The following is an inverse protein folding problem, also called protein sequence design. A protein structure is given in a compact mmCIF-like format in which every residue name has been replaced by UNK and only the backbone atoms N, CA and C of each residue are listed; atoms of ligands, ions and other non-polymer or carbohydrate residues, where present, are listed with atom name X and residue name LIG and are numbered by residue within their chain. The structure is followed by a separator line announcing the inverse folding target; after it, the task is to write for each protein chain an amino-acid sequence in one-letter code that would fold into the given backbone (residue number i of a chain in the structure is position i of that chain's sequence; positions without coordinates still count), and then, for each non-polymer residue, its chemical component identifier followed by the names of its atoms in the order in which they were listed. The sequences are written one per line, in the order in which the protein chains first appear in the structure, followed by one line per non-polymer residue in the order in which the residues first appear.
data_IF_905565390039
#
_entry.id   IF_905565390039
#
_cell.length_a   1.000
_cell.length_b   1.000
_cell.length_c   1.000
_cell.angle_alpha   90.00
_cell.angle_beta   90.00
_cell.angle_gamma   90.00
#
_symmetry.space_group_name_H-M   'P 1'
#
loop_
_entity.id
_entity.type
_entity.pdbx_description
1 polymer ?
#
# COMPACT_ATOMS: atom_id res chain seq x y z
N UNK A 1 -51.53 39.74 -34.13
CA UNK A 1 -51.42 37.67 -34.24
C UNK A 1 -50.40 36.99 -34.91
N UNK A 2 -50.25 36.12 -34.74
CA UNK A 2 -50.04 35.30 -33.50
C UNK A 2 -48.64 35.37 -33.05
N UNK A 3 -48.80 35.86 -31.66
CA UNK A 3 -47.55 35.16 -30.61
C UNK A 3 -47.01 33.46 -30.97
N UNK A 4 -45.64 32.95 -30.94
CA UNK A 4 -44.94 32.18 -30.37
C UNK A 4 -43.79 32.48 -29.58
N UNK A 5 -44.14 32.49 -28.20
CA UNK A 5 -43.07 32.37 -27.01
C UNK A 5 -42.89 30.87 -27.23
N UNK A 6 -41.85 30.36 -27.05
CA UNK A 6 -41.11 29.05 -27.05
C UNK A 6 -39.91 28.88 -25.72
N UNK A 7 -40.63 28.28 -24.61
CA UNK A 7 -40.58 28.22 -23.39
C UNK A 7 -38.54 27.55 -23.31
N UNK A 8 -38.16 27.91 -22.36
CA UNK A 8 -36.82 27.76 -21.83
C UNK A 8 -37.40 26.02 -20.95
N UNK A 9 -36.91 25.28 -21.62
CA UNK A 9 -37.10 24.04 -21.01
C UNK A 9 -35.97 24.08 -19.96
N UNK A 10 -36.46 24.17 -18.65
CA UNK A 10 -35.42 23.95 -16.96
C UNK A 10 -36.03 22.85 -17.21
N UNK A 11 -35.26 21.52 -17.00
CA UNK A 11 -35.62 20.33 -16.69
C UNK A 11 -34.71 20.44 -15.17
N UNK A 12 -35.68 20.97 -14.44
CA UNK A 12 -35.57 20.59 -13.18
C UNK A 12 -35.16 19.25 -12.85
N UNK A 13 -34.28 18.15 -13.07
CA UNK A 13 -34.18 16.99 -12.35
C UNK A 13 -34.34 17.14 -11.00
N UNK A 14 -35.14 16.72 -10.35
CA UNK A 14 -35.70 16.62 -9.49
C UNK A 14 -35.28 15.25 -8.46
N UNK A 15 -33.81 14.99 -8.35
CA UNK A 15 -33.20 14.07 -7.90
C UNK A 15 -34.06 13.29 -6.52
N UNK A 16 -35.03 13.32 -7.01
CA UNK A 16 -35.84 12.54 -5.62
C UNK A 16 -34.20 11.14 -4.86
N UNK A 17 -33.94 11.61 -4.06
CA UNK A 17 -32.90 11.15 -3.14
C UNK A 17 -34.11 10.30 -2.09
N UNK A 18 -34.36 9.00 -2.95
CA UNK A 18 -35.08 7.79 -2.14
C UNK A 18 -33.78 7.37 -1.40
N UNK A 19 -33.53 8.29 -0.03
CA UNK A 19 -32.82 7.55 1.35
C UNK A 19 -33.25 6.09 1.24
N UNK A 20 -32.84 4.96 0.54
CA UNK A 20 -32.46 3.55 1.06
C UNK A 20 -31.43 3.60 2.33
N UNK A 21 -31.85 4.03 3.53
CA UNK A 21 -31.56 3.63 4.45
C UNK A 21 -31.55 2.41 4.28
N UNK A 22 -30.58 1.83 4.07
CA UNK A 22 -30.44 0.02 4.32
C UNK A 22 -30.93 -0.13 6.31
N UNK A 23 -32.36 0.04 6.85
CA UNK A 23 -32.16 -0.72 8.60
C UNK A 23 -31.15 -2.16 8.30
N UNK A 24 -29.77 -1.36 9.14
CA UNK A 24 -29.90 -2.78 9.60
C UNK A 24 -30.13 -3.01 11.21
N UNK A 25 -31.24 -4.16 10.88
CA UNK A 25 -32.15 -4.57 12.03
C UNK A 25 -31.88 -4.17 13.48
N UNK A 26 -32.45 -3.07 13.90
CA UNK A 26 -32.65 -2.71 15.20
C UNK A 26 -32.83 -3.78 16.47
N UNK A 27 -31.85 -4.65 16.16
CA UNK A 27 -31.46 -5.41 17.37
C UNK A 27 -31.73 -4.51 18.76
N UNK A 28 -33.26 -4.80 19.55
CA UNK A 28 -32.59 -3.71 20.62
C UNK A 28 -31.65 -3.56 21.50
N UNK A 29 -31.02 -4.07 21.59
CA UNK A 29 -29.48 -3.58 22.08
C UNK A 29 -28.88 -2.63 22.00
N UNK A 30 -27.91 -2.29 22.53
CA UNK A 30 -26.67 -0.75 22.81
C UNK A 30 -25.38 -1.36 21.55
N UNK A 31 -25.16 -1.43 20.22
CA UNK A 31 -23.89 -1.47 19.51
C UNK A 31 -23.39 -0.38 18.81
N UNK A 32 -22.10 -0.91 18.57
CA UNK A 32 -21.08 0.39 17.78
C UNK A 32 -21.18 -0.34 16.56
N UNK A 33 -21.28 0.45 15.50
CA UNK A 33 -21.21 0.38 14.36
C UNK A 33 -19.81 1.30 14.21
N UNK A 34 -19.08 0.39 12.96
CA UNK A 34 -18.06 0.80 12.87
C UNK A 34 -17.92 1.05 11.02
N UNK A 35 -17.16 2.53 11.12
CA UNK A 35 -16.59 2.59 9.17
C UNK A 35 -15.18 2.65 9.16
N UNK A 36 -14.48 2.48 8.38
CA UNK A 36 -13.10 3.15 7.96
C UNK A 36 -12.94 4.21 7.33
N UNK A 37 -12.15 5.01 7.14
CA UNK A 37 -12.36 6.06 5.98
C UNK A 37 -11.37 5.31 4.96
N UNK A 38 -10.60 4.36 4.98
CA UNK A 38 -10.21 3.59 3.79
C UNK A 38 -10.59 2.35 3.65
N UNK A 39 -10.68 2.00 2.34
CA UNK A 39 -10.88 0.77 1.78
C UNK A 39 -9.56 -0.30 1.98
N UNK A 40 -9.74 -1.49 2.18
CA UNK A 40 -8.83 -2.18 2.03
C UNK A 40 -8.24 -2.33 0.40
N UNK A 41 -7.04 -2.63 0.93
CA UNK A 41 -6.40 -2.86 -0.24
C UNK A 41 -6.56 -4.00 -0.94
N UNK A 42 -7.09 -5.02 -0.86
CA UNK A 42 -8.19 -6.03 -1.61
C UNK A 42 -9.18 -5.57 -2.62
N UNK A 43 -10.05 -4.53 -2.11
CA UNK A 43 -11.02 -4.08 -2.86
C UNK A 43 -10.14 -3.20 -3.72
N UNK A 44 -9.45 -2.27 -3.79
CA UNK A 44 -8.65 -1.44 -4.98
C UNK A 44 -8.04 -2.81 -5.68
N UNK A 45 -7.32 -3.70 -5.61
CA UNK A 45 -6.98 -4.42 -5.70
C UNK A 45 -7.60 -5.02 -7.21
N UNK A 46 -8.82 -5.78 -6.08
CA UNK A 46 -10.29 -6.37 -7.05
C UNK A 46 -10.76 -5.91 -8.14
N UNK A 47 -10.82 -4.11 -8.15
CA UNK A 47 -11.01 -2.75 -8.79
C UNK A 47 -10.78 -2.92 -10.07
N UNK A 48 -9.20 -3.25 -10.13
CA UNK A 48 -8.48 -3.16 -11.04
C UNK A 48 -9.26 -3.78 -12.07
N UNK A 49 -9.57 -5.66 -11.72
CA UNK A 49 -9.24 -6.40 -13.07
C UNK A 49 -11.21 -6.20 -13.12
N UNK A 50 -11.61 -5.84 -11.86
CA UNK A 50 -13.14 -6.15 -11.87
C UNK A 50 -14.10 -4.51 -11.47
N UNK A 51 -15.75 -4.51 -11.88
CA UNK A 51 -16.26 -3.81 -11.05
C UNK A 51 -16.39 -4.27 -9.74
N UNK A 52 -16.37 -3.44 -9.02
CA UNK A 52 -16.79 -3.48 -7.09
C UNK A 52 -18.16 -2.68 -7.17
N UNK A 53 -18.92 -3.44 -6.95
CA UNK A 53 -20.62 -3.09 -6.32
C UNK A 53 -20.67 -2.17 -5.02
N UNK A 54 -21.44 -1.23 -4.67
CA UNK A 54 -21.03 -0.41 -3.35
C UNK A 54 -21.80 -1.15 -2.34
N UNK A 55 -22.22 -2.21 -2.63
CA UNK A 55 -22.43 -3.04 -1.06
C UNK A 55 -20.70 -4.09 -0.65
N UNK A 56 -20.08 -3.97 -1.67
CA UNK A 56 -18.89 -4.37 -1.75
C UNK A 56 -17.78 -3.50 -1.33
N UNK A 57 -18.09 -1.81 -1.29
CA UNK A 57 -17.39 -0.94 -0.76
C UNK A 57 -18.17 -1.01 0.49
N UNK A 58 -19.86 -1.19 0.71
CA UNK A 58 -19.77 -0.76 2.40
C UNK A 58 -19.32 -1.68 3.14
N UNK A 59 -19.91 -3.17 2.76
CA UNK A 59 -19.05 -4.08 3.72
C UNK A 59 -17.71 -3.88 3.95
N UNK A 60 -16.81 -3.97 2.64
CA UNK A 60 -15.05 -3.32 3.01
C UNK A 60 -14.79 -2.36 4.77
N UNK A 61 -15.67 -1.26 3.85
CA UNK A 61 -15.70 -0.56 5.18
C UNK A 61 -16.15 -0.83 6.81
N UNK A 62 -17.26 -2.24 7.00
CA UNK A 62 -17.56 -2.21 8.30
C UNK A 62 -16.34 -3.04 9.06
N UNK A 63 -15.42 -3.88 8.14
CA UNK A 63 -14.03 -4.40 8.64
C UNK A 63 -13.76 -4.33 10.01
N UNK A 64 -13.77 -5.30 10.65
CA UNK A 64 -13.06 -5.33 12.20
C UNK A 64 -11.40 -5.78 12.10
N UNK A 65 -10.79 -6.28 11.11
CA UNK A 65 -9.08 -5.83 10.55
C UNK A 65 -9.05 -4.73 10.11
N UNK A 66 -7.97 -3.98 11.32
CA UNK A 66 -7.86 -2.37 10.58
C UNK A 66 -6.22 -2.65 10.40
N UNK A 67 -5.89 -1.87 9.52
CA UNK A 67 -3.90 -1.29 9.22
C UNK A 67 -3.68 -0.35 10.19
N UNK A 68 -2.55 -0.70 10.80
CA UNK A 68 -2.12 0.46 11.34
C UNK A 68 -1.94 2.34 10.71
N UNK A 69 -1.97 3.24 11.74
CA UNK A 69 -2.20 4.37 10.49
C UNK A 69 -3.48 4.44 10.19
N UNK A 70 -4.74 3.64 10.10
CA UNK A 70 -5.72 4.46 9.58
C UNK A 70 -6.78 4.70 10.30
N UNK A 71 -8.15 5.22 10.20
CA UNK A 71 -9.23 6.19 11.04
C UNK A 71 -10.66 5.31 10.76
N UNK A 72 -11.04 5.62 12.04
CA UNK A 72 -12.37 4.29 12.21
C UNK A 72 -13.32 5.55 12.51
N UNK A 73 -14.56 5.16 12.15
CA UNK A 73 -15.80 6.16 12.54
C UNK A 73 -16.58 5.17 13.38
N UNK A 74 -16.74 5.34 14.85
CA UNK A 74 -17.81 4.87 15.40
C UNK A 74 -18.96 5.40 15.86
N UNK A 75 -19.81 5.00 15.58
CA UNK A 75 -21.15 5.16 16.24
C UNK A 75 -22.00 4.28 17.03
N UNK A 76 -22.29 4.84 18.22
CA UNK A 76 -23.37 3.92 18.82
C UNK A 76 -24.48 4.33 18.69
N UNK A 77 -25.22 2.74 18.13
CA UNK A 77 -26.30 2.82 17.84
C UNK A 77 -27.22 1.41 18.84
N UNK A 78 -28.50 1.26 18.52
CA UNK A 78 -29.67 1.03 19.58
C UNK A 78 -30.70 1.50 20.09
N UNK A 79 -31.50 1.40 20.95
CA UNK A 79 -32.75 1.88 21.43
C UNK A 79 -32.07 3.31 22.13
N UNK A 80 -33.13 4.27 22.28
CA UNK A 80 -32.65 5.50 22.42
C UNK A 80 -32.90 5.87 24.14
N UNK A 81 -33.69 4.49 24.65
CA UNK A 81 -33.77 4.39 26.14
C UNK A 81 -32.81 3.64 26.85
N UNK A 82 -31.87 3.00 26.25
CA UNK A 82 -30.70 2.60 26.14
C UNK A 82 -29.50 3.11 26.44
N UNK A 83 -29.47 4.46 25.51
CA UNK A 83 -28.95 5.39 25.57
C UNK A 83 -28.97 6.24 26.40
N UNK A 84 -30.12 6.50 26.94
CA UNK A 84 -30.53 7.35 28.34
C UNK A 84 -29.90 8.97 27.65
N UNK A 85 -29.73 9.96 28.93
CA UNK A 85 -28.95 11.36 28.84
C UNK A 85 -27.55 11.45 27.48
N UNK A 86 -27.61 11.81 26.56
CA UNK A 86 -26.65 11.87 25.45
C UNK A 86 -25.27 12.20 25.99
N UNK A 87 -25.53 13.61 26.74
CA UNK A 87 -24.36 13.97 27.47
C UNK A 87 -23.47 13.04 28.11
N UNK A 88 -24.16 12.19 29.01
CA UNK A 88 -23.42 11.00 29.72
C UNK A 88 -22.71 9.75 29.11
N UNK A 89 -22.77 10.29 28.13
CA UNK A 89 -22.10 8.91 27.15
C UNK A 89 -20.36 9.29 26.88
N UNK A 90 -20.05 8.23 27.51
CA UNK A 90 -18.12 8.03 27.67
C UNK A 90 -17.50 6.89 27.04
N UNK A 91 -16.78 7.15 26.22
CA UNK A 91 -16.13 6.23 25.79
C UNK A 91 -14.95 6.23 25.66
N UNK A 92 -14.24 4.51 25.92
CA UNK A 92 -12.69 4.29 26.18
C UNK A 92 -12.21 3.10 25.51
N UNK A 93 -10.84 3.24 25.41
CA UNK A 93 -10.11 2.21 24.82
C UNK A 93 -9.60 1.70 25.73
N UNK A 94 -9.82 -0.17 25.79
CA UNK A 94 -9.20 -0.80 26.46
C UNK A 94 -8.12 -1.56 25.66
N UNK A 95 -6.69 -1.23 25.84
CA UNK A 95 -5.56 -1.42 24.95
C UNK A 95 -4.85 -0.31 24.92
N UNK A 96 -3.58 -0.35 23.82
CA UNK A 96 -2.90 0.60 23.62
C UNK A 96 -2.73 0.44 21.94
N UNK A 97 -2.37 1.44 21.33
CA UNK A 97 -2.12 1.63 19.99
C UNK A 97 -3.25 1.94 19.22
N UNK A 98 -3.95 2.99 19.73
CA UNK A 98 -5.26 4.03 19.25
C UNK A 98 -5.36 5.25 20.14
N UNK A 99 -5.95 6.56 19.74
CA UNK A 99 -6.79 7.35 20.71
C UNK A 99 -8.32 7.96 19.74
N UNK A 100 -8.78 8.38 20.74
CA UNK A 100 -9.65 9.26 19.97
C UNK A 100 -9.23 10.52 19.89
N UNK A 101 -9.82 10.70 18.57
CA UNK A 101 -9.75 12.19 17.51
C UNK A 101 -10.52 13.10 17.98
N UNK A 102 -10.36 14.59 18.65
CA UNK A 102 -11.35 15.20 18.94
C UNK A 102 -12.19 14.85 20.61
N UNK A 103 -12.86 15.48 21.11
CA UNK A 103 -13.96 15.31 22.30
C UNK A 103 -14.78 14.05 21.52
N UNK A 104 -14.83 13.53 23.06
CA UNK A 104 -15.65 12.41 23.11
C UNK A 104 -16.93 12.40 23.43
N UNK A 105 -16.99 12.83 24.86
CA UNK A 105 -17.77 12.79 25.83
C UNK A 105 -19.08 13.53 25.18
N UNK A 106 -20.59 12.99 25.43
CA UNK A 106 -21.83 13.21 25.05
C UNK A 106 -22.02 13.09 23.41
N UNK A 107 -20.81 12.45 22.61
CA UNK A 107 -20.91 12.02 21.53
C UNK A 107 -21.57 10.73 20.87
N UNK A 108 -22.47 10.74 20.41
CA UNK A 108 -23.06 9.51 19.92
C UNK A 108 -22.01 8.73 18.83
N UNK A 109 -21.08 9.35 18.21
CA UNK A 109 -20.47 9.71 16.91
C UNK A 109 -18.82 10.19 17.14
N UNK A 110 -18.10 9.00 17.16
CA UNK A 110 -16.45 9.56 17.60
C UNK A 110 -15.73 8.91 16.69
N UNK A 111 -14.41 9.37 16.86
CA UNK A 111 -13.59 9.19 15.17
C UNK A 111 -11.90 8.02 16.03
N UNK A 112 -11.84 7.33 16.15
CA UNK A 112 -10.55 6.50 16.56
C UNK A 112 -9.91 6.49 15.25
N UNK A 113 -8.20 7.08 15.71
CA UNK A 113 -6.93 6.67 15.06
C UNK A 113 -6.31 5.66 15.56
N UNK A 114 -6.06 4.74 14.57
CA UNK A 114 -4.86 3.65 15.07
C UNK A 114 -3.49 4.37 14.80
N UNK A 115 -2.67 3.92 15.70
CA UNK A 115 -0.90 4.72 15.83
C UNK A 115 -0.66 3.93 14.86
N UNK A 116 0.25 4.88 13.77
CA UNK A 116 1.43 4.71 13.02
C UNK A 116 2.77 3.84 13.63
N UNK A 117 2.84 3.94 14.55
CA UNK A 117 4.19 3.68 15.35
C UNK A 117 3.77 2.11 15.85
N UNK A 118 3.20 1.09 15.74
CA UNK A 118 3.28 -0.04 15.68
C UNK A 118 3.98 -1.43 15.20
N UNK A 119 5.07 -2.03 16.13
CA UNK A 119 5.57 -2.92 15.75
C UNK A 119 5.08 -4.64 15.38
N UNK A 120 3.79 -4.49 16.28
CA UNK A 120 2.73 -5.70 16.25
C UNK A 120 1.49 -6.09 16.04
N UNK A 121 1.28 -6.90 15.54
CA UNK A 121 -0.59 -7.03 15.54
C UNK A 121 -0.80 -6.74 16.82
N UNK A 122 -2.02 -5.86 17.10
CA UNK A 122 -2.37 -5.79 18.60
C UNK A 122 -4.15 -6.22 18.45
N UNK A 123 -5.21 -6.30 19.60
CA UNK A 123 -6.23 -6.38 19.62
C UNK A 123 -6.62 -5.35 20.35
N UNK A 124 -7.76 -4.43 20.07
CA UNK A 124 -8.53 -3.42 20.45
C UNK A 124 -9.54 -3.76 20.85
N UNK A 125 -10.25 -3.48 22.28
CA UNK A 125 -11.42 -2.94 22.84
C UNK A 125 -11.94 -1.48 22.79
N UNK A 126 -12.84 -1.74 21.92
CA UNK A 126 -13.79 0.12 22.15
C UNK A 126 -14.75 -0.30 23.11
N UNK A 127 -15.35 0.53 24.40
CA UNK A 127 -16.41 0.70 24.54
C UNK A 127 -17.08 2.18 24.69
N UNK A 128 -18.51 1.93 25.01
CA UNK A 128 -19.28 3.17 25.12
C UNK A 128 -20.35 2.55 26.19
N UNK A 129 -20.50 3.34 27.18
CA UNK A 129 -20.59 3.66 28.54
C UNK A 129 -21.71 4.49 28.20
N UNK A 130 -23.35 3.71 28.44
CA UNK A 130 -24.53 5.07 28.78
C UNK A 130 -25.09 4.52 30.09
N UNK A 131 -25.55 5.88 30.51
CA UNK A 131 -26.61 5.23 32.08
C UNK A 131 -28.03 4.75 31.28
N UNK A 132 -28.70 5.02 30.22
CA UNK A 132 -29.90 4.26 29.83
C UNK A 132 -29.56 2.58 30.31
N UNK A 133 -29.10 1.74 30.16
CA UNK A 133 -28.82 0.59 30.08
C UNK A 133 -28.74 0.37 31.30
N UNK A 134 -27.91 0.88 32.55
CA UNK A 134 -27.89 0.80 34.00
C UNK A 134 -29.41 1.17 34.62
N UNK A 135 -30.06 2.09 33.96
CA UNK A 135 -31.07 2.43 34.56
C UNK A 135 -32.75 1.46 34.33
N UNK A 136 -32.20 0.57 33.34
CA UNK A 136 -33.76 -0.24 32.53
C UNK A 136 -33.31 -1.48 32.86
N UNK A 137 -31.82 -2.24 32.74
CA UNK A 137 -31.02 -3.54 33.01
C UNK A 137 -30.56 -3.44 34.15
N UNK A 138 -30.28 -2.65 34.92
CA UNK A 138 -30.08 -3.15 36.65
C UNK A 138 -28.47 -2.95 36.85
N UNK A 139 -28.16 -3.30 35.59
CA UNK A 139 -26.50 -3.54 35.50
C UNK A 139 -25.79 -2.48 34.29
N UNK A 140 -24.10 -1.86 34.53
CA UNK A 140 -23.90 -1.12 33.48
C UNK A 140 -23.32 -2.58 32.20
N UNK A 141 -23.73 -2.62 31.25
CA UNK A 141 -22.97 -3.47 30.33
C UNK A 141 -22.54 -2.44 29.27
N UNK A 142 -21.77 -2.04 28.81
CA UNK A 142 -20.91 -1.38 28.03
C UNK A 142 -21.29 -1.71 26.62
N UNK A 143 -21.99 -1.34 25.74
CA UNK A 143 -21.77 -1.60 24.23
C UNK A 143 -20.12 -1.81 24.12
N UNK A 144 -19.49 -2.92 23.25
CA UNK A 144 -18.33 -2.98 23.18
C UNK A 144 -18.07 -3.40 21.64
N UNK A 145 -16.82 -3.25 21.14
CA UNK A 145 -16.12 -3.28 19.59
C UNK A 145 -14.94 -4.10 20.13
N UNK A 146 -14.82 -5.25 19.10
CA UNK A 146 -13.44 -5.83 18.97
C UNK A 146 -12.52 -5.06 17.72
N UNK A 147 -11.15 -4.90 17.40
CA UNK A 147 -10.58 -4.74 16.16
C UNK A 147 -9.41 -5.27 16.42
N UNK A 148 -8.68 -5.90 15.34
CA UNK A 148 -7.35 -5.98 15.20
C UNK A 148 -6.91 -5.93 14.41
N UNK A 149 -6.06 -5.31 15.35
CA UNK A 149 -5.62 -3.78 14.31
C UNK A 149 -3.63 -5.12 13.78
N UNK A 150 -3.83 -4.77 12.56
CA UNK A 150 -2.49 -5.66 11.44
C UNK A 150 -1.41 -4.41 11.14
N UNK A 151 -0.08 -5.27 11.28
CA UNK A 151 1.24 -3.95 11.06
C UNK A 151 1.15 -5.18 9.50
N UNK A 152 2.18 -4.47 8.61
CA UNK A 152 2.93 -4.77 7.35
C UNK A 152 3.52 -6.07 7.78
N UNK A 153 3.37 -6.74 7.16
CA UNK A 153 4.30 -8.33 7.61
C UNK A 153 5.40 -9.04 6.79
N UNK A 154 4.88 -8.53 5.48
CA UNK A 154 5.27 -9.02 4.01
C UNK A 154 5.28 -8.17 3.00
N UNK A 155 5.92 -8.45 1.98
CA UNK A 155 5.52 -8.18 0.67
C UNK A 155 5.48 -9.31 -0.37
N UNK A 156 4.84 -8.94 -1.58
CA UNK A 156 5.36 -10.05 -2.68
C UNK A 156 5.91 -8.35 -3.69
N UNK A 157 6.55 -8.75 -5.26
CA UNK A 157 6.84 -8.05 -5.75
C UNK A 157 6.30 -8.91 -6.98
N UNK A 158 6.17 -7.99 -8.41
CA UNK A 158 5.88 -8.64 -9.81
C UNK A 158 6.66 -7.20 -10.58
N UNK A 159 6.96 -7.94 -12.15
CA UNK A 159 6.90 -6.48 -12.78
C UNK A 159 5.86 -5.66 -13.32
N UNK A 160 5.82 -4.58 -13.13
CA UNK A 160 4.96 -3.35 -13.24
C UNK A 160 3.87 -4.01 -15.01
N UNK A 161 2.83 -3.73 -14.67
CA UNK A 161 2.07 -4.00 -15.77
C UNK A 161 1.80 -2.79 -16.88
N UNK A 162 1.72 -3.20 -18.25
CA UNK A 162 2.56 -2.25 -19.50
C UNK A 162 1.47 -1.25 -19.35
N UNK A 163 -0.18 -1.39 -18.91
CA UNK A 163 -1.12 -0.55 -19.18
C UNK A 163 -2.25 -0.83 -18.07
N UNK A 164 -3.18 0.18 -17.74
CA UNK A 164 -3.84 -0.32 -17.01
C UNK A 164 -4.47 -1.77 -17.44
N UNK A 165 -5.30 -2.68 -16.75
CA UNK A 165 -5.92 -4.13 -17.09
C UNK A 165 -5.02 -4.82 -17.92
N UNK A 166 -3.93 -4.57 -17.91
CA UNK A 166 -3.26 -5.69 -18.74
C UNK A 166 -2.54 -7.09 -18.00
N UNK A 167 -2.97 -7.81 -18.21
CA UNK A 167 -2.15 -9.07 -18.22
C UNK A 167 -0.40 -9.37 -18.76
N UNK A 168 -0.15 -7.82 -19.48
CA UNK A 168 1.59 -8.12 -20.07
C UNK A 168 1.83 -6.82 -19.08
N UNK A 169 3.21 -7.84 -18.48
CA UNK A 169 4.14 -7.37 -17.55
C UNK A 169 5.51 -6.73 -18.07
N UNK A 170 6.02 -6.13 -17.16
CA UNK A 170 7.41 -5.27 -17.69
C UNK A 170 7.48 -4.16 -18.88
N UNK A 171 7.53 -2.98 -17.85
CA UNK A 171 8.16 -1.87 -18.25
C UNK A 171 9.24 -1.09 -17.99
N UNK A 172 10.73 -0.12 -18.84
CA UNK A 172 11.82 -0.04 -18.10
C UNK A 172 11.52 0.83 -16.88
N UNK A 173 12.33 0.95 -15.90
CA UNK A 173 12.21 1.89 -15.18
C UNK A 173 12.55 3.03 -15.94
N UNK A 174 11.66 4.06 -14.82
CA UNK A 174 11.93 5.67 -15.00
C UNK A 174 12.70 6.55 -13.70
N UNK A 175 13.46 6.89 -13.87
CA UNK A 175 14.59 7.76 -12.48
C UNK A 175 14.53 9.33 -12.66
N UNK A 176 13.78 10.01 -11.97
CA UNK A 176 14.06 11.33 -11.54
C UNK A 176 13.84 11.89 -12.83
N UNK A 177 12.95 11.47 -14.19
CA UNK A 177 12.22 11.97 -15.34
C UNK A 177 12.98 11.03 -16.36
N UNK A 178 13.99 10.30 -15.86
CA UNK A 178 15.01 9.93 -16.53
C UNK A 178 14.86 8.37 -16.97
N UNK A 179 14.34 7.82 -18.52
CA UNK A 179 14.20 6.47 -19.05
C UNK A 179 15.35 5.87 -18.69
N UNK A 180 15.86 4.79 -17.75
CA UNK A 180 17.34 3.86 -17.56
C UNK A 180 17.36 3.11 -18.90
N UNK A 181 16.89 2.35 -19.32
CA UNK A 181 17.02 1.31 -20.47
C UNK A 181 16.10 1.17 -21.71
N UNK A 182 16.00 1.40 -22.71
CA UNK A 182 14.92 0.80 -23.72
C UNK A 182 15.02 -0.25 -24.56
N UNK A 183 14.26 -1.06 -25.14
CA UNK A 183 14.29 -1.66 -26.06
C UNK A 183 14.68 -1.01 -27.70
N UNK A 184 15.53 -1.64 -28.30
CA UNK A 184 16.46 -0.95 -29.06
C UNK A 184 17.81 -0.28 -29.17
N UNK A 185 17.51 0.10 -27.46
CA UNK A 185 19.18 1.15 -27.72
C UNK A 185 20.27 0.50 -27.49
N UNK A 186 21.04 0.80 -28.42
CA UNK A 186 22.86 0.88 -28.90
C UNK A 186 23.92 1.12 -27.55
N UNK A 187 23.70 2.50 -27.92
CA UNK A 187 24.54 3.69 -26.76
C UNK A 187 24.21 3.61 -25.75
N UNK A 188 23.13 3.19 -25.16
CA UNK A 188 22.46 3.31 -23.30
C UNK A 188 22.67 1.38 -23.37
N UNK A 189 23.84 1.02 -22.58
CA UNK A 189 24.09 -0.45 -22.17
C UNK A 189 23.28 -0.69 -20.76
N UNK A 190 22.89 -1.62 -20.75
CA UNK A 190 21.81 -1.90 -19.31
C UNK A 190 20.50 -2.52 -19.09
N UNK A 191 20.12 -2.92 -17.99
CA UNK A 191 18.53 -3.40 -18.42
C UNK A 191 17.75 -2.96 -16.90
N UNK A 192 16.39 -2.37 -17.15
CA UNK A 192 15.89 -1.99 -15.73
C UNK A 192 14.46 -2.21 -15.83
N UNK A 193 13.86 -2.20 -14.86
CA UNK A 193 12.34 -2.14 -15.11
C UNK A 193 12.14 -1.56 -13.47
N UNK A 194 10.47 -1.17 -13.67
CA UNK A 194 9.88 -0.68 -12.89
C UNK A 194 8.94 -2.57 -11.95
N UNK A 195 9.08 -2.22 -10.98
CA UNK A 195 8.31 -3.28 -9.70
C UNK A 195 7.43 -2.88 -9.21
N UNK A 196 6.02 -3.82 -9.12
CA UNK A 196 5.07 -3.63 -8.36
C UNK A 196 5.05 -4.50 -7.03
N UNK A 197 5.28 -3.69 -5.93
CA UNK A 197 5.59 -4.10 -4.74
C UNK A 197 4.46 -4.15 -3.68
N UNK A 198 3.67 -5.17 -3.28
CA UNK A 198 2.77 -5.23 -2.45
C UNK A 198 3.04 -5.42 -1.32
N UNK A 199 2.48 -4.55 -0.31
CA UNK A 199 2.36 -4.89 1.19
C UNK A 199 1.53 -5.83 1.61
N UNK A 200 1.36 -6.96 2.87
CA UNK A 200 0.21 -7.59 3.31
C UNK A 200 0.43 -7.44 4.85
N UNK A 201 -1.05 -7.90 5.59
CA UNK A 201 -1.71 -7.94 4.77
C UNK A 201 -2.85 -7.26 4.10
N UNK A 202 -3.64 -7.77 2.74
CA UNK A 202 -4.24 -7.03 1.88
C UNK A 202 -5.52 -6.83 2.53
N UNK A 203 -6.34 -7.30 3.00
CA UNK A 203 -7.56 -7.01 3.80
C UNK A 203 -7.58 -6.23 4.31
N UNK A 204 -6.53 -4.93 5.09
CA UNK A 204 -6.30 -3.66 5.50
C UNK A 204 -5.60 -2.87 4.47
N UNK A 205 -6.07 -1.53 5.22
CA UNK A 205 -5.16 -0.39 4.00
C UNK A 205 -3.76 0.27 5.16
N UNK A 206 -2.66 0.85 4.33
CA UNK A 206 -1.19 0.82 4.90
C UNK A 206 -1.02 2.17 4.17
N UNK A 207 -2.09 2.86 3.37
CA UNK A 207 -1.68 3.90 2.70
C UNK A 207 -1.44 5.33 3.46
N UNK A 208 -1.96 5.10 4.90
CA UNK A 208 -1.38 6.44 5.57
C UNK A 208 -0.08 5.62 6.71
N UNK A 209 0.95 4.63 5.98
CA UNK A 209 2.00 4.41 6.93
C UNK A 209 3.05 4.86 5.54
N UNK A 210 4.15 5.23 5.95
CA UNK A 210 5.26 5.64 5.49
C UNK A 210 6.34 4.47 5.06
N UNK A 211 6.69 3.98 4.02
CA UNK A 211 7.74 3.51 3.88
C UNK A 211 9.09 3.77 3.59
N UNK A 212 10.41 3.20 3.72
CA UNK A 212 11.60 3.94 2.68
C UNK A 212 12.09 2.36 3.13
N UNK A 213 12.99 2.38 1.84
CA UNK A 213 14.26 1.54 1.44
C UNK A 213 15.24 2.00 1.90
N UNK A 214 16.47 0.96 2.92
CA UNK A 214 17.39 0.87 3.23
C UNK A 214 18.47 0.27 2.42
N UNK A 215 19.58 0.98 2.06
CA UNK A 215 20.56 0.35 1.92
C UNK A 215 21.43 -0.40 3.23
N UNK A 216 21.91 -1.35 3.78
CA UNK A 216 22.42 -1.66 4.85
C UNK A 216 23.92 -1.59 4.80
N UNK A 217 24.20 -1.18 3.22
CA UNK A 217 25.77 -1.80 3.10
C UNK A 217 26.39 -0.37 3.02
N UNK A 218 25.84 0.74 2.41
CA UNK A 218 26.00 1.84 2.41
C UNK A 218 27.52 2.97 1.97
N UNK A 219 28.22 2.36 3.13
CA UNK A 219 29.16 2.68 3.49
C UNK A 219 30.43 1.51 3.95
N UNK A 220 30.54 0.36 3.87
CA UNK A 220 31.56 -0.67 3.85
C UNK A 220 31.55 -1.44 2.71
N UNK A 221 31.10 -1.17 1.48
CA UNK A 221 31.40 -2.49 0.14
C UNK A 221 32.28 -1.46 -0.24
N UNK A 222 33.23 -2.38 -1.00
CA UNK A 222 34.11 -1.62 -2.55
C UNK A 222 33.66 -2.61 -3.40
N UNK A 223 33.07 -1.60 -4.22
CA UNK A 223 32.60 -1.67 -5.74
C UNK A 223 33.67 -2.48 -6.49
N UNK A 224 33.05 -2.86 -7.99
CA UNK A 224 33.73 -3.68 -8.85
C UNK A 224 33.54 -2.26 -9.83
N UNK A 225 34.18 -2.16 -10.52
CA UNK A 225 34.64 -0.81 -11.39
C UNK A 225 33.30 -0.56 -12.45
N UNK A 226 32.31 -1.20 -12.52
CA UNK A 226 30.78 -0.71 -13.00
C UNK A 226 30.06 -0.72 -11.86
N UNK A 227 29.95 -1.02 -10.63
CA UNK A 227 29.15 -0.99 -9.44
C UNK A 227 29.33 0.39 -8.89
N UNK A 228 28.55 0.68 -7.94
CA UNK A 228 28.18 2.18 -7.42
C UNK A 228 27.43 1.93 -6.47
N UNK A 229 27.34 3.04 -6.02
CA UNK A 229 26.14 3.09 -4.50
C UNK A 229 24.77 2.97 -4.66
N UNK A 230 24.01 2.64 -3.70
CA UNK A 230 22.87 2.95 -4.25
C UNK A 230 22.06 3.83 -3.67
N UNK A 231 21.61 4.05 -4.41
CA UNK A 231 20.21 5.45 -4.69
C UNK A 231 19.01 5.05 -4.19
N UNK A 232 19.00 4.73 -2.46
CA UNK A 232 18.00 4.40 -1.82
C UNK A 232 16.38 5.58 -2.16
N UNK A 233 15.56 4.64 -2.97
CA UNK A 233 14.22 5.68 -2.87
C UNK A 233 14.00 6.11 -1.76
N UNK A 234 13.59 7.64 -2.52
CA UNK A 234 12.74 8.51 -1.38
C UNK A 234 11.94 7.79 -0.60
N UNK A 235 11.97 7.81 0.57
CA UNK A 235 10.32 7.65 1.89
C UNK A 235 9.22 7.93 1.14
N UNK A 236 8.49 7.48 1.12
CA UNK A 236 6.98 7.33 0.48
C UNK A 236 6.02 6.97 0.81
N UNK A 237 4.48 7.10 1.05
CA UNK A 237 3.33 6.56 1.30
C UNK A 237 2.99 5.36 0.49
N UNK A 238 2.26 4.74 0.75
CA UNK A 238 1.91 3.30 -0.21
C UNK A 238 0.75 3.88 -0.99
N UNK A 239 0.75 3.54 -1.90
CA UNK A 239 -0.59 3.69 -2.93
C UNK A 239 -2.00 2.72 -2.87
N UNK A 240 -2.87 2.61 -3.67
CA UNK A 240 -4.29 2.18 -3.42
C UNK A 240 -3.50 0.49 -3.78
N UNK A 241 -4.26 -0.68 -3.48
CA UNK A 241 -3.44 -2.08 -3.02
C UNK A 241 -2.34 -1.73 -1.86
N UNK A 242 -1.94 -0.91 -1.34
CA UNK A 242 -0.65 -1.21 -0.37
C UNK A 242 0.22 -1.32 -1.43
N UNK A 243 0.35 -0.77 -2.44
CA UNK A 243 1.71 -1.05 -3.04
C UNK A 243 2.60 0.33 -3.39
N UNK A 244 3.73 0.04 -4.00
CA UNK A 244 4.59 1.28 -4.23
C UNK A 244 5.30 0.31 -5.43
N UNK A 245 6.28 1.51 -5.97
CA UNK A 245 6.69 0.83 -7.63
C UNK A 245 8.51 1.54 -7.01
N UNK A 246 8.74 -0.20 -6.97
CA UNK A 246 10.46 0.09 -6.94
C UNK A 246 11.29 0.21 -8.18
N UNK A 247 11.92 0.37 -8.44
CA UNK A 247 13.20 0.57 -9.31
C UNK A 247 14.53 -0.18 -9.31
N UNK A 248 14.09 -0.82 -10.71
CA UNK A 248 15.82 -1.96 -10.84
C UNK A 248 16.47 -1.80 -11.93
N UNK A 249 17.53 -0.62 -11.71
CA UNK A 249 18.42 -0.27 -13.12
C UNK A 249 19.76 -0.69 -12.79
N UNK A 250 20.75 -1.14 -14.14
CA UNK A 250 21.52 -0.84 -14.08
C UNK A 250 21.91 0.14 -15.46
N UNK A 251 22.77 1.31 -15.85
CA UNK A 251 22.80 1.94 -17.14
C UNK A 251 24.12 2.20 -17.29
N UNK A 252 24.75 1.98 -18.45
CA UNK A 252 25.94 2.90 -18.70
C UNK A 252 25.85 3.34 -20.17
N UNK A 253 26.58 4.68 -20.37
CA UNK A 253 26.57 5.59 -21.60
C UNK A 253 27.62 4.90 -22.24
N UNK A 254 27.72 4.61 -23.66
CA UNK A 254 29.28 3.76 -24.47
C UNK A 254 29.89 5.17 -24.23
N UNK A 255 29.71 6.20 -24.79
CA UNK A 255 30.53 7.66 -25.54
C UNK A 255 31.43 7.73 -24.02
N UNK A 256 31.02 7.65 -23.16
CA UNK A 256 31.69 7.99 -21.85
C UNK A 256 32.13 6.82 -20.90
N UNK A 257 32.06 4.98 -21.99
CA UNK A 257 32.77 4.11 -21.17
C UNK A 257 34.13 3.59 -21.83
N UNK A 258 34.99 3.13 -21.79
CA UNK A 258 35.91 2.93 -21.75
C UNK A 258 36.52 1.50 -21.34
N UNK A 259 35.83 0.71 -22.27
CA UNK A 259 36.05 -0.79 -22.41
C UNK A 259 37.11 -1.49 -21.92
N UNK A 260 37.98 -1.01 -22.67
CA UNK A 260 39.50 -1.37 -22.12
C UNK A 260 39.99 -1.58 -20.51
N UNK A 261 39.59 -0.81 -20.11
CA UNK A 261 39.94 -0.03 -18.87
C UNK A 261 39.24 -1.25 -17.31
N UNK A 262 38.15 -1.97 -18.24
CA UNK A 262 37.36 -2.99 -17.18
C UNK A 262 37.46 -4.38 -17.56
N UNK A 263 37.41 -4.92 -16.17
CA UNK A 263 37.59 -6.96 -16.21
C UNK A 263 36.32 -6.80 -16.90
N UNK A 264 36.22 -7.89 -18.01
CA UNK A 264 34.86 -7.68 -18.85
C UNK A 264 33.71 -8.26 -18.16
N UNK A 265 33.63 -9.35 -16.98
CA UNK A 265 32.18 -9.94 -17.13
C UNK A 265 32.50 -9.01 -15.17
N UNK A 266 31.63 -8.49 -14.87
CA UNK A 266 31.43 -8.05 -13.18
C UNK A 266 30.21 -8.30 -13.03
N UNK A 267 30.09 -8.86 -11.15
CA UNK A 267 29.09 -8.65 -10.26
C UNK A 267 28.85 -7.88 -9.27
N UNK A 268 27.82 -7.87 -8.43
CA UNK A 268 27.86 -7.07 -7.15
C UNK A 268 26.90 -7.17 -6.95
N UNK A 269 26.53 -6.68 -5.60
CA UNK A 269 25.16 -6.75 -4.68
C UNK A 269 24.98 -5.65 -4.11
N UNK A 270 23.50 -5.33 -3.66
CA UNK A 270 23.06 -4.12 -2.56
C UNK A 270 22.06 -5.21 -1.55
N UNK A 271 22.73 -5.11 -0.48
CA UNK A 271 21.79 -5.66 0.41
C UNK A 271 20.50 -4.69 1.29
N UNK A 272 19.37 -4.88 0.82
CA UNK A 272 18.52 -3.68 1.28
C UNK A 272 17.70 -4.06 2.24
N UNK A 273 16.79 -3.10 3.11
CA UNK A 273 15.86 -3.41 3.79
C UNK A 273 14.81 -2.44 3.78
N UNK A 274 13.50 -2.61 3.25
CA UNK A 274 12.09 -1.91 3.11
C UNK A 274 11.43 -2.04 4.85
N UNK A 275 11.66 -0.42 4.94
CA UNK A 275 10.98 -0.40 6.51
C UNK A 275 9.84 0.27 6.26
N UNK A 276 8.64 0.09 7.75
CA UNK A 276 7.80 1.46 8.32
C UNK A 276 8.78 2.63 8.41
N UNK A 277 8.80 3.38 8.53
CA UNK A 277 9.29 4.89 9.29
C UNK A 277 8.31 5.47 10.02
N UNK A 278 8.56 6.17 10.99
CA UNK A 278 7.74 7.58 11.47
C UNK A 278 8.29 8.76 11.07
N UNK A 279 8.17 10.04 11.97
CA UNK A 279 8.80 11.22 11.71
C UNK A 279 10.34 10.94 11.49
N UNK A 280 11.08 12.07 10.71
CA UNK A 280 12.26 11.92 10.68
C UNK A 280 13.25 11.02 10.27
N UNK A 281 12.20 9.86 9.64
CA UNK A 281 12.66 8.68 9.17
C UNK A 281 13.26 7.78 10.58
N UNK A 282 12.84 7.30 11.98
CA UNK A 282 12.49 6.82 12.83
C UNK A 282 12.53 5.24 12.37
N UNK A 283 13.21 4.34 12.21
CA UNK A 283 13.01 2.98 12.10
C UNK A 283 11.99 2.34 13.24
N UNK A 284 10.51 1.81 12.65
CA UNK A 284 9.48 1.52 13.90
C UNK A 284 9.17 -0.11 13.69
N UNK A 285 9.27 -0.48 12.30
CA UNK A 285 9.26 -2.07 12.09
C UNK A 285 9.96 -2.60 10.26
N UNK A 286 11.13 -3.09 10.52
CA UNK A 286 11.50 -3.94 9.25
C UNK A 286 10.36 -4.80 8.85
N UNK A 287 10.06 -4.54 7.27
CA UNK A 287 8.81 -5.74 7.16
C UNK A 287 9.83 -6.65 6.18
N UNK A 288 10.56 -6.21 5.83
CA UNK A 288 11.51 -6.77 4.61
C UNK A 288 13.00 -7.06 4.55
N UNK A 289 13.87 -7.73 4.24
CA UNK A 289 15.09 -7.86 3.85
C UNK A 289 15.39 -8.62 2.44
N UNK A 290 15.64 -7.64 1.28
CA UNK A 290 16.33 -8.35 -0.26
C UNK A 290 17.65 -8.11 -0.29
N UNK A 291 18.35 -8.66 -1.45
CA UNK A 291 19.52 -8.48 -1.81
C UNK A 291 19.28 -8.18 -3.57
N UNK A 292 19.30 -6.70 -4.17
CA UNK A 292 19.04 -6.34 -5.59
C UNK A 292 20.68 -6.83 -6.47
N UNK A 293 20.52 -7.24 -6.91
CA UNK A 293 21.86 -8.20 -8.21
C UNK A 293 22.03 -7.45 -9.06
N UNK A 294 23.53 -7.54 -9.89
CA UNK A 294 23.86 -7.21 -10.67
C UNK A 294 24.95 -8.00 -11.52
N UNK A 295 24.75 -8.69 -12.60
CA UNK A 295 25.30 -9.29 -13.66
C UNK A 295 24.95 -8.28 -15.12
N UNK A 296 26.96 -8.22 -15.29
CA UNK A 296 27.74 -7.40 -16.32
C UNK A 296 27.72 -8.72 -17.33
N UNK A 297 27.98 -8.71 -18.60
CA UNK A 297 28.68 -10.33 -19.47
C UNK A 297 28.98 -9.68 -20.69
N UNK A 298 30.07 -9.72 -20.97
CA UNK A 298 30.19 -9.25 -22.52
C UNK A 298 30.28 -10.50 -23.53
N UNK A 299 29.47 -10.16 -24.36
CA UNK A 299 28.81 -11.42 -25.26
C UNK A 299 29.46 -11.14 -26.83
N UNK A 300 30.46 -10.76 -26.90
CA UNK A 300 31.27 -10.49 -28.61
C UNK A 300 33.00 -9.94 -28.25
N UNK A 301 33.66 -10.50 -29.21
CA UNK A 301 34.59 -10.49 -28.96
C UNK A 301 35.73 -9.25 -29.21
N UNK A 302 34.54 -8.00 -29.53
CA UNK A 302 34.52 -6.27 -30.38
C UNK A 302 34.59 -5.95 -28.78
N UNK A 303 33.23 -6.54 -27.85
CA UNK A 303 33.07 -5.81 -26.73
C UNK A 303 32.58 -4.34 -26.75
N UNK A 304 31.61 -4.98 -28.03
CA UNK A 304 30.20 -4.31 -28.25
C UNK A 304 28.63 -4.47 -27.56
N UNK A 305 28.76 -5.62 -27.37
CA UNK A 305 28.07 -6.39 -26.86
C UNK A 305 28.22 -6.69 -25.51
N UNK A 306 27.02 -6.16 -24.67
CA UNK A 306 27.08 -6.67 -23.23
C UNK A 306 25.35 -7.24 -22.95
N UNK A 307 25.46 -8.61 -22.04
CA UNK A 307 24.59 -8.74 -21.53
C UNK A 307 24.32 -8.11 -20.49
N UNK A 308 23.31 -7.24 -19.51
CA UNK A 308 22.95 -6.35 -18.66
C UNK A 308 21.87 -7.74 -17.73
N UNK A 309 21.91 -7.78 -16.19
CA UNK A 309 21.04 -8.69 -15.56
C UNK A 309 20.98 -7.79 -14.50
N UNK A 310 19.56 -7.44 -14.12
CA UNK A 310 19.43 -6.97 -13.03
C UNK A 310 18.48 -7.77 -11.99
N UNK A 311 18.10 -8.05 -10.80
CA UNK A 311 17.62 -9.20 -9.84
C UNK A 311 17.40 -8.54 -8.45
N UNK A 312 15.73 -8.36 -8.08
CA UNK A 312 15.50 -8.16 -6.90
C UNK A 312 14.61 -9.34 -6.27
N UNK A 313 13.81 -9.06 -5.19
CA UNK A 313 13.12 -9.84 -4.21
C UNK A 313 12.72 -11.37 -4.90
N UNK A 314 13.77 -11.96 -4.91
CA UNK A 314 13.60 -13.70 -4.74
C UNK A 314 13.13 -13.76 -6.17
N UNK A 315 12.54 -13.48 -7.33
CA UNK A 315 12.19 -13.48 -8.39
C UNK A 315 12.05 -12.38 -9.55
N UNK A 316 11.82 -11.73 -9.17
CA UNK A 316 12.10 -10.39 -10.17
C UNK A 316 13.39 -9.92 -10.76
N UNK A 317 13.60 -10.49 -11.68
CA UNK A 317 14.72 -10.38 -13.08
C UNK A 317 14.46 -10.12 -14.33
N UNK A 318 15.29 -8.52 -14.40
CA UNK A 318 15.22 -8.22 -16.04
C UNK A 318 16.98 -8.01 -16.55
N UNK A 319 16.58 -8.51 -17.92
CA UNK A 319 17.70 -9.03 -18.62
C UNK A 319 17.59 -8.21 -19.80
N UNK A 320 18.79 -7.53 -20.06
CA UNK A 320 18.84 -6.77 -21.73
C UNK A 320 19.79 -7.42 -22.45
N UNK A 321 19.94 -7.63 -23.65
CA UNK A 321 21.45 -7.62 -24.76
C UNK A 321 21.07 -6.70 -25.43
N UNK A 322 22.41 -5.61 -25.44
CA UNK A 322 21.91 -4.31 -26.41
C UNK A 322 22.44 -4.36 -28.02
N UNK A 323 22.56 -5.79 -28.64
CA UNK A 323 22.86 -5.45 -29.63
C UNK A 323 21.26 -5.37 -30.42
N UNK A 324 21.15 -5.02 -31.90
CA UNK A 324 20.29 -4.62 -32.58
C UNK A 324 19.29 -5.58 -32.54
N UNK A 325 17.98 -4.93 -32.32
CA UNK A 325 16.63 -5.65 -31.94
C UNK A 325 16.12 -7.04 -31.05
N UNK A 326 17.00 -6.65 -30.24
CA UNK A 326 17.19 -6.99 -28.82
C UNK A 326 15.86 -6.25 -27.60
N UNK A 327 15.63 -7.08 -27.15
CA UNK A 327 14.77 -6.23 -26.22
C UNK A 327 15.05 -6.60 -24.54
N UNK A 328 14.10 -6.18 -23.84
CA UNK A 328 14.15 -6.67 -22.69
C UNK A 328 13.43 -8.02 -22.21
N UNK A 329 14.16 -8.74 -21.55
CA UNK A 329 13.06 -10.07 -21.05
C UNK A 329 13.02 -9.68 -19.41
N UNK A 330 11.74 -10.06 -18.78
CA UNK A 330 11.21 -9.94 -17.33
C UNK A 330 11.12 -11.18 -17.38
N UNK A 331 11.21 -11.48 -16.45
CA UNK A 331 11.10 -12.86 -15.78
C UNK A 331 11.15 -12.64 -14.35
N UNK A 332 10.13 -13.65 -13.98
CA UNK A 332 9.53 -13.96 -12.29
C UNK A 332 8.69 -13.52 -11.46
N UNK A 333 8.61 -13.23 -10.52
CA UNK A 333 7.52 -12.59 -9.70
C UNK A 333 6.35 -13.67 -9.15
N UNK A 334 6.64 -14.36 -8.34
CA UNK A 334 5.05 -15.05 -7.40
C UNK A 334 5.61 -14.87 -5.96
N UNK A 335 4.19 -15.16 -5.24
CA UNK A 335 4.31 -14.75 -3.55
C UNK A 335 4.99 -15.51 -2.62
N UNK A 336 6.07 -14.36 -1.93
CA UNK A 336 6.79 -14.78 -1.29
C UNK A 336 5.97 -15.07 0.13
N UNK A 337 5.62 -16.11 -0.05
CA UNK A 337 5.19 -16.77 1.12
C UNK A 337 6.15 -17.47 2.24
N UNK A 338 6.14 -16.49 2.78
CA UNK A 338 7.02 -16.81 4.52
C UNK A 338 5.82 -17.51 5.36
N UNK A 339 6.39 -18.76 5.55
CA UNK A 339 5.88 -19.59 6.45
C UNK A 339 5.20 -18.81 7.28
N UNK A 340 4.15 -19.00 7.81
CA UNK A 340 3.58 -18.10 8.85
C UNK A 340 4.20 -18.97 10.18
N UNK A 341 5.16 -18.25 11.02
CA UNK A 341 5.23 -18.28 12.72
C UNK A 341 4.01 -17.88 13.19
N UNK A 342 2.88 -18.88 13.32
CA UNK A 342 2.12 -18.70 14.44
C UNK A 342 0.74 -17.68 13.96
N UNK A 343 -0.25 -18.66 13.35
CA UNK A 343 -1.77 -17.56 13.68
C UNK A 343 -2.15 -18.16 15.48
#
# INVERSE_FOLDING_TARGET
MPNFILPIFFVIFIFVCTAHAEDGENTGELNIESKTELYSANLYIKAEDNDVSEKEKEDDRKRDKIGMGETIELTLSGKEALVGDPSKIEWKIVGEGANFVGETKGKKKVTLEISNELKENISLKVQAITEGQKVIEGETKPAEKEFFIKVPSHLTAQHARKAPKSQERGIPAVINGVLMSKDGWTEILGASAQLEVTFYPTNVSFQKVRIKEFSEDDNKKVFPSLGGKHETTVSGFLIYGNRFYDNIAARITLPSFKIEKHNLSQDWTWDCSIKVVGSEDKEILVVHKTTQFFDWRWVDINKSAVVATVRKFEGCQVKRDNRPGNRHSYTGGQSIKLTPENE
#
